data_IF_035776683742
#
_entry.id   IF_035776683742
#
_cell.length_a   1.000
_cell.length_b   1.000
_cell.length_c   1.000
_cell.angle_alpha   90.00
_cell.angle_beta   90.00
_cell.angle_gamma   90.00
#
_symmetry.space_group_name_H-M   'P 1'
#
loop_
_entity.id
_entity.type
_entity.pdbx_description
1 polymer ?
#
# COMPACT_ATOMS: atom_id res chain seq x y z
N UNK A 1 -13.67 18.56 -3.05
CA UNK A 1 -12.82 19.93 -3.15
C UNK A 1 -11.93 20.68 -4.28
N UNK A 2 -12.70 21.84 -4.42
CA UNK A 2 -12.64 22.32 -5.83
C UNK A 2 -10.84 22.44 -6.12
N UNK A 3 -9.82 22.19 -6.94
CA UNK A 3 -8.56 22.49 -7.65
C UNK A 3 -9.13 24.12 -7.78
N UNK A 4 -8.71 24.94 -7.20
CA UNK A 4 -8.70 26.59 -7.72
C UNK A 4 -7.90 26.35 -9.07
N UNK A 5 -8.62 27.06 -10.20
CA UNK A 5 -7.91 27.22 -11.39
C UNK A 5 -6.73 27.69 -12.21
N UNK A 6 -5.64 28.53 -10.61
CA UNK A 6 -4.34 28.88 -10.24
C UNK A 6 -3.18 27.98 -10.64
N UNK A 7 -3.98 26.81 -10.24
CA UNK A 7 -2.97 24.85 -9.78
C UNK A 7 -2.60 24.30 -11.36
N UNK A 8 -3.31 25.02 -12.47
CA UNK A 8 -2.79 24.25 -13.41
C UNK A 8 -1.67 25.03 -14.54
N UNK A 9 -1.21 26.02 -14.01
CA UNK A 9 0.53 26.69 -14.53
C UNK A 9 1.43 26.14 -13.85
N UNK A 10 1.26 24.84 -13.38
CA UNK A 10 2.26 24.73 -12.07
C UNK A 10 2.37 22.77 -12.56
N UNK A 11 3.81 22.67 -13.05
CA UNK A 11 3.77 21.22 -13.65
C UNK A 11 4.02 20.01 -12.26
N UNK A 12 3.77 18.97 -12.45
CA UNK A 12 3.48 18.02 -10.96
C UNK A 12 4.63 18.17 -10.28
N UNK A 13 4.34 17.96 -8.83
CA UNK A 13 5.26 18.35 -7.99
C UNK A 13 5.83 16.73 -7.55
N UNK A 14 6.80 16.57 -7.48
CA UNK A 14 7.86 15.51 -7.00
C UNK A 14 7.74 14.96 -5.20
N UNK A 15 7.08 16.14 -4.32
CA UNK A 15 7.22 16.05 -2.85
C UNK A 15 7.21 15.01 -2.22
N UNK A 16 6.48 13.64 -2.82
CA UNK A 16 6.03 12.76 -1.87
C UNK A 16 7.06 11.22 -2.49
N UNK A 17 7.44 11.42 -3.88
CA UNK A 17 8.80 11.10 -4.29
C UNK A 17 10.14 11.26 -3.56
N UNK A 18 10.18 12.58 -3.29
CA UNK A 18 11.44 13.25 -2.47
C UNK A 18 10.90 12.69 -0.84
N UNK A 19 9.86 12.49 -0.68
CA UNK A 19 9.29 12.18 1.25
C UNK A 19 9.42 10.77 1.28
N UNK A 20 9.65 9.77 0.07
CA UNK A 20 9.79 8.45 0.38
C UNK A 20 10.86 7.98 -0.01
N UNK A 21 11.98 9.21 -0.83
CA UNK A 21 13.43 9.24 -0.15
C UNK A 21 13.86 9.33 0.52
N UNK A 22 13.67 10.03 1.14
CA UNK A 22 13.79 11.00 2.71
C UNK A 22 14.67 9.54 3.30
N UNK A 23 12.38 9.06 3.83
CA UNK A 23 12.64 8.04 4.36
C UNK A 23 13.37 6.80 4.26
N UNK A 24 13.17 6.21 2.83
CA UNK A 24 13.33 4.94 2.79
C UNK A 24 14.92 4.49 2.47
N UNK A 25 15.32 6.06 1.40
CA UNK A 25 16.73 5.82 0.69
C UNK A 25 17.81 6.73 0.95
N UNK A 26 18.01 7.55 1.67
CA UNK A 26 18.32 9.05 1.84
C UNK A 26 19.84 9.21 1.18
N UNK A 27 20.92 7.92 1.01
CA UNK A 27 21.52 7.83 -0.07
C UNK A 27 21.46 8.63 -1.16
N UNK A 28 20.11 7.62 -2.09
CA UNK A 28 20.21 8.34 -3.00
C UNK A 28 19.14 9.76 -2.93
N UNK A 29 19.11 10.35 -2.34
CA UNK A 29 18.62 11.55 -2.24
C UNK A 29 19.79 12.51 -2.26
N UNK A 30 21.01 12.11 -1.34
CA UNK A 30 22.29 12.87 -1.57
C UNK A 30 22.82 12.76 -2.85
N UNK A 31 22.79 11.16 -3.48
CA UNK A 31 23.42 11.54 -5.02
C UNK A 31 22.71 11.97 -6.05
N UNK A 32 21.28 12.45 -5.97
CA UNK A 32 20.25 13.27 -6.52
C UNK A 32 21.00 14.54 -6.37
N UNK A 33 21.23 15.19 -4.92
CA UNK A 33 21.47 16.38 -4.94
C UNK A 33 22.75 16.71 -5.38
N UNK A 34 24.19 15.78 -5.51
CA UNK A 34 25.16 15.59 -5.78
C UNK A 34 25.33 16.23 -7.25
N UNK A 35 24.34 15.11 -7.92
CA UNK A 35 24.18 15.43 -9.54
C UNK A 35 23.29 16.72 -10.19
N UNK A 36 22.98 17.48 -8.93
CA UNK A 36 22.09 18.07 -9.55
C UNK A 36 21.77 19.38 -8.50
N UNK A 37 23.39 20.00 -8.13
CA UNK A 37 23.91 21.08 -7.61
C UNK A 37 23.15 22.44 -7.40
N UNK A 38 23.00 22.80 -8.56
CA UNK A 38 21.81 23.85 -9.06
C UNK A 38 20.74 24.05 -8.93
N UNK A 39 20.28 23.00 -8.49
CA UNK A 39 18.35 22.22 -8.15
C UNK A 39 18.60 21.80 -6.90
N UNK A 40 19.24 21.59 -6.03
CA UNK A 40 19.37 21.47 -4.51
C UNK A 40 17.77 21.49 -3.97
N UNK A 41 17.76 22.99 -3.87
CA UNK A 41 16.41 23.31 -3.63
C UNK A 41 14.94 23.19 -4.29
N UNK A 42 15.33 22.30 -4.90
CA UNK A 42 13.76 21.52 -5.64
C UNK A 42 13.93 19.95 -5.16
N UNK A 43 14.67 19.79 -4.14
CA UNK A 43 14.57 18.26 -3.90
C UNK A 43 14.50 18.40 -2.14
N UNK A 44 13.83 19.35 -1.65
CA UNK A 44 13.29 19.59 -0.48
C UNK A 44 12.16 19.12 -0.44
N UNK A 45 11.68 19.02 0.63
CA UNK A 45 10.05 18.61 0.77
C UNK A 45 9.00 20.07 0.68
N UNK A 46 7.98 19.91 0.08
CA UNK A 46 7.21 21.31 0.25
C UNK A 46 7.80 21.90 -1.43
N UNK A 47 8.62 21.80 -2.07
CA UNK A 47 8.69 22.87 -2.64
C UNK A 47 8.48 21.95 -4.14
N UNK A 48 7.54 23.53 -4.66
CA UNK A 48 6.83 23.13 -6.15
C UNK A 48 8.19 23.38 -7.24
N UNK A 49 8.89 22.15 -7.46
CA UNK A 49 9.44 22.47 -9.18
C UNK A 49 8.30 22.93 -10.01
N UNK A 50 8.24 24.14 -10.29
CA UNK A 50 7.49 25.15 -11.01
C UNK A 50 7.66 24.43 -13.06
N UNK A 51 6.99 24.56 -13.81
CA UNK A 51 6.88 24.12 -15.08
C UNK A 51 7.75 25.14 -15.99
N UNK A 52 9.34 25.42 -15.68
CA UNK A 52 10.01 26.06 -16.30
C UNK A 52 10.36 25.07 -16.98
N UNK A 53 10.19 25.36 -18.40
CA UNK A 53 9.53 24.12 -19.33
C UNK A 53 10.74 23.32 -20.04
N UNK A 54 11.50 23.11 -19.50
CA UNK A 54 13.04 22.28 -19.89
C UNK A 54 14.31 22.08 -18.93
N UNK A 55 14.19 23.10 -18.43
CA UNK A 55 15.96 23.60 -17.17
C UNK A 55 15.66 22.31 -16.30
N UNK A 56 14.60 21.51 -15.56
CA UNK A 56 14.68 20.73 -14.55
C UNK A 56 13.85 19.04 -14.73
N UNK A 57 13.54 19.46 -15.99
CA UNK A 57 13.18 18.10 -16.67
C UNK A 57 14.56 16.74 -16.61
N UNK A 58 14.89 16.85 -16.56
CA UNK A 58 16.21 15.85 -15.79
C UNK A 58 16.22 15.43 -15.19
N UNK A 59 16.31 16.47 -13.85
CA UNK A 59 16.05 16.02 -11.86
C UNK A 59 15.23 15.70 -12.58
N UNK A 60 13.69 16.08 -12.28
CA UNK A 60 12.25 15.46 -12.05
C UNK A 60 12.09 13.71 -12.20
N UNK A 61 12.71 13.73 -13.64
CA UNK A 61 12.86 12.37 -13.92
C UNK A 61 13.70 11.42 -13.44
N UNK A 62 15.38 11.94 -13.39
CA UNK A 62 16.16 11.08 -12.40
C UNK A 62 15.05 10.98 -10.90
N UNK A 63 14.75 11.99 -10.30
CA UNK A 63 14.23 12.02 -8.62
C UNK A 63 13.33 10.55 -9.23
N UNK A 64 11.99 10.81 -10.32
CA UNK A 64 10.78 9.87 -10.90
C UNK A 64 11.49 8.69 -10.68
N UNK A 65 12.91 8.07 -11.13
CA UNK A 65 13.59 7.04 -11.60
C UNK A 65 14.14 6.45 -10.24
N UNK A 66 14.71 7.24 -9.26
CA UNK A 66 14.85 6.85 -7.95
C UNK A 66 14.27 6.68 -7.18
N UNK A 67 13.00 7.21 -6.90
CA UNK A 67 11.49 6.99 -6.33
C UNK A 67 11.13 5.59 -6.84
N UNK A 68 10.93 5.39 -7.70
CA UNK A 68 10.41 4.28 -8.09
C UNK A 68 11.03 3.11 -7.77
N UNK A 69 12.18 3.08 -8.17
CA UNK A 69 13.12 1.81 -7.67
C UNK A 69 12.78 2.00 -6.08
N UNK A 70 13.01 2.59 -5.11
CA UNK A 70 12.98 2.73 -4.14
C UNK A 70 11.41 2.18 -3.44
N UNK A 71 10.32 2.60 -4.36
CA UNK A 71 9.38 2.25 -4.08
C UNK A 71 9.01 1.04 -4.49
N UNK A 72 8.92 0.31 -5.30
CA UNK A 72 9.56 -1.17 -5.75
C UNK A 72 10.22 -1.94 -4.86
N UNK A 73 11.23 -1.24 -4.36
CA UNK A 73 12.21 -2.32 -3.00
C UNK A 73 11.32 -2.46 -1.91
N UNK A 74 10.21 -1.38 -1.54
CA UNK A 74 9.48 -1.08 -0.22
C UNK A 74 8.29 -2.14 -0.81
N UNK A 75 7.69 -2.31 -1.59
CA UNK A 75 6.54 -3.07 -2.28
C UNK A 75 7.17 -4.80 -2.15
N UNK A 76 8.49 -5.00 -2.59
CA UNK A 76 8.71 -6.31 -2.21
C UNK A 76 9.39 -6.74 -0.89
N UNK A 77 9.69 -5.52 -0.24
CA UNK A 77 9.61 -5.80 1.24
C UNK A 77 8.52 -6.02 2.03
N UNK A 78 7.55 -5.33 1.70
CA UNK A 78 6.10 -5.74 2.59
C UNK A 78 5.67 -6.36 1.71
N UNK A 79 5.33 -7.01 0.62
CA UNK A 79 4.50 -7.86 -0.16
C UNK A 79 4.41 -9.49 0.49
N UNK A 80 6.00 -10.42 1.20
CA UNK A 80 5.98 -11.58 1.86
C UNK A 80 5.39 -11.47 3.51
N UNK A 81 5.22 -9.90 3.79
CA UNK A 81 4.54 -9.83 5.41
C UNK A 81 3.02 -9.46 5.25
N UNK A 82 2.69 -8.93 4.17
CA UNK A 82 1.22 -9.19 3.43
C UNK A 82 0.62 -10.36 3.22
N UNK A 83 1.65 -11.39 2.46
CA UNK A 83 0.67 -12.34 2.22
C UNK A 83 0.69 -13.34 3.47
N UNK A 84 2.07 -13.10 4.37
CA UNK A 84 1.80 -13.95 5.65
C UNK A 84 0.45 -13.92 6.36
N UNK A 85 0.71 -12.06 6.26
CA UNK A 85 -0.88 -11.88 7.40
C UNK A 85 -2.45 -12.29 6.73
N UNK A 86 -2.53 -12.45 5.34
CA UNK A 86 -3.34 -12.72 5.28
C UNK A 86 -3.72 -14.29 5.23
N UNK A 87 -2.35 -15.34 4.67
CA UNK A 87 -2.74 -16.80 5.22
C UNK A 87 -3.11 -16.79 6.56
N UNK A 88 -2.75 -15.96 7.50
CA UNK A 88 -2.97 -16.17 8.92
C UNK A 88 -4.98 -16.06 9.31
N UNK A 89 -5.10 -14.89 8.67
CA UNK A 89 -6.46 -14.35 8.90
C UNK A 89 -7.57 -15.70 8.03
N UNK A 90 -7.17 -15.67 7.17
CA UNK A 90 -7.85 -16.52 6.53
C UNK A 90 -7.63 -18.23 6.98
N UNK A 91 -6.42 -18.49 7.43
CA UNK A 91 -6.99 -19.84 8.66
C UNK A 91 -7.46 -19.79 9.20
N UNK A 92 -7.55 -18.77 10.11
CA UNK A 92 -8.28 -18.58 11.20
C UNK A 92 -9.57 -18.64 10.91
N UNK A 93 -10.06 -17.57 10.26
CA UNK A 93 -11.53 -17.60 9.34
C UNK A 93 -12.41 -19.22 9.20
N UNK A 94 -11.27 -19.55 8.65
CA UNK A 94 -11.72 -21.26 8.52
C UNK A 94 -12.09 -22.09 9.13
N UNK A 95 -10.93 -21.90 10.61
CA UNK A 95 -11.60 -22.94 11.69
C UNK A 95 -12.43 -22.14 12.67
N UNK A 96 -12.53 -21.08 12.55
CA UNK A 96 -13.57 -20.27 13.59
C UNK A 96 -15.34 -21.12 12.19
N UNK A 97 -14.96 -20.70 11.00
CA UNK A 97 -15.89 -21.18 10.79
C UNK A 97 -16.82 -22.92 10.40
N UNK A 98 -15.54 -23.85 10.26
CA UNK A 98 -16.07 -24.96 11.02
C UNK A 98 -16.35 -25.31 12.62
N UNK A 99 -15.91 -24.49 13.46
CA UNK A 99 -16.45 -24.29 14.74
C UNK A 99 -17.37 -24.08 14.74
N UNK A 100 -17.78 -22.96 14.45
CA UNK A 100 -19.36 -22.53 14.23
C UNK A 100 -20.24 -23.50 13.65
N UNK A 101 -20.19 -24.35 12.18
CA UNK A 101 -20.69 -24.83 11.64
C UNK A 101 -21.09 -26.39 12.65
N UNK A 102 -20.15 -26.69 12.91
CA UNK A 102 -20.18 -28.24 13.92
C UNK A 102 -20.59 -27.78 15.35
N UNK A 103 -20.38 -26.16 15.86
CA UNK A 103 -21.58 -26.15 16.93
C UNK A 103 -22.82 -26.30 16.71
N UNK A 104 -23.66 -25.25 15.55
CA UNK A 104 -24.95 -25.19 14.88
C UNK A 104 -25.52 -26.66 15.00
N UNK A 105 -24.91 -27.68 14.25
CA UNK A 105 -24.95 -28.83 13.84
C UNK A 105 -25.23 -29.59 15.26
N UNK A 106 -23.91 -29.09 15.95
CA UNK A 106 -25.03 -30.27 17.19
C UNK A 106 -25.45 -29.68 18.64
N UNK A 107 -26.25 -28.36 18.13
CA UNK A 107 -27.06 -27.91 19.03
C UNK A 107 -28.48 -28.58 18.53
N UNK A 108 -28.75 -28.39 16.87
CA UNK A 108 -29.81 -28.57 16.22
C UNK A 108 -30.10 -30.55 17.02
N UNK A 109 -29.42 -31.46 16.71
CA UNK A 109 -28.81 -32.94 17.06
C UNK A 109 -29.34 -32.90 18.95
N UNK A 110 -28.64 -31.85 19.70
CA UNK A 110 -28.92 -32.09 20.89
C UNK A 110 -30.57 -31.37 21.36
N UNK A 111 -30.73 -31.05 20.73
CA UNK A 111 -32.41 -30.45 20.36
C UNK A 111 -33.76 -30.99 20.50
N UNK A 112 -32.80 -32.35 19.26
CA UNK A 112 -33.84 -33.25 18.53
C UNK A 112 -33.81 -34.56 19.41
N UNK A 113 -32.66 -35.18 20.33
CA UNK A 113 -32.36 -36.25 20.86
C UNK A 113 -32.89 -35.55 22.39
N UNK A 114 -33.73 -36.07 23.17
CA UNK A 114 -33.44 -36.43 24.74
C UNK A 114 -32.16 -36.57 25.58
N UNK A 115 -31.00 -35.58 24.96
CA UNK A 115 -29.77 -35.58 25.88
C UNK A 115 -29.55 -35.56 27.24
N UNK A 116 -29.12 -35.89 27.60
CA UNK A 116 -28.93 -35.41 29.06
C UNK A 116 -28.24 -34.03 29.53
N UNK A 117 -28.81 -33.58 30.65
CA UNK A 117 -28.81 -31.86 30.65
C UNK A 117 -27.14 -31.31 30.51
N UNK A 118 -26.05 -32.80 30.63
CA UNK A 118 -24.62 -32.27 30.66
C UNK A 118 -24.11 -31.92 29.40
N UNK A 119 -24.68 -32.67 28.41
CA UNK A 119 -24.22 -32.51 26.95
C UNK A 119 -24.85 -31.06 26.50
N UNK A 120 -25.77 -30.78 26.93
CA UNK A 120 -26.49 -29.65 26.68
C UNK A 120 -25.71 -28.55 26.99
N UNK A 121 -25.38 -28.27 27.85
CA UNK A 121 -23.95 -27.41 28.31
C UNK A 121 -22.50 -27.44 27.45
N UNK A 122 -22.23 -28.63 27.00
CA UNK A 122 -20.91 -29.04 26.71
C UNK A 122 -21.12 -28.16 25.07
N UNK A 123 -22.37 -28.58 24.56
CA UNK A 123 -22.69 -27.99 22.99
C UNK A 123 -22.93 -26.53 23.05
N UNK A 124 -23.43 -26.15 24.67
CA UNK A 124 -23.38 -24.30 24.29
C UNK A 124 -22.04 -23.70 24.96
N UNK A 125 -21.40 -24.28 25.60
CA UNK A 125 -19.68 -23.56 25.69
C UNK A 125 -19.34 -23.56 24.53
N UNK A 126 -19.64 -25.01 23.73
CA UNK A 126 -18.88 -24.61 22.14
C UNK A 126 -18.92 -23.68 21.43
N UNK A 127 -20.37 -23.69 21.05
CA UNK A 127 -21.22 -22.26 20.63
C UNK A 127 -20.71 -21.52 21.07
N UNK A 128 -20.46 -20.65 22.22
CA UNK A 128 -20.05 -19.56 22.75
C UNK A 128 -19.00 -19.43 22.31
N UNK A 129 -17.57 -20.68 22.44
CA UNK A 129 -16.55 -20.37 22.00
C UNK A 129 -15.98 -20.52 20.60
N UNK A 130 -17.23 -20.83 19.77
CA UNK A 130 -17.04 -20.36 18.29
C UNK A 130 -17.55 -18.93 17.65
N UNK A 131 -18.43 -18.82 18.54
CA UNK A 131 -18.92 -16.82 18.06
C UNK A 131 -17.71 -16.48 18.26
N UNK A 132 -16.98 -16.74 19.84
CA UNK A 132 -15.91 -15.47 20.53
C UNK A 132 -15.10 -15.86 19.22
N UNK A 133 -14.92 -17.04 19.26
CA UNK A 133 -13.59 -16.83 17.99
C UNK A 133 -14.03 -16.62 16.57
N UNK A 134 -15.10 -16.27 15.78
CA UNK A 134 -15.99 -14.89 15.05
C UNK A 134 -15.49 -13.73 15.40
N UNK A 135 -15.59 -13.29 16.58
CA UNK A 135 -15.55 -12.26 16.73
C UNK A 135 -14.13 -11.35 17.07
N UNK A 136 -13.05 -12.69 17.57
CA UNK A 136 -11.61 -12.54 17.83
C UNK A 136 -11.13 -12.05 16.41
N UNK A 137 -11.72 -13.42 15.23
CA UNK A 137 -11.35 -13.21 13.65
C UNK A 137 -11.23 -11.83 13.12
N UNK A 138 -13.14 -11.12 13.42
CA UNK A 138 -13.33 -10.05 13.07
C UNK A 138 -12.65 -8.77 13.75
N UNK A 139 -12.10 -9.13 14.98
CA UNK A 139 -11.03 -7.88 15.66
C UNK A 139 -9.69 -8.08 15.04
N UNK A 140 -9.22 -9.54 14.75
CA UNK A 140 -8.30 -9.06 13.93
C UNK A 140 -8.01 -8.61 12.66
N UNK A 141 -9.14 -9.14 11.79
CA UNK A 141 -8.96 -7.95 11.08
C UNK A 141 -9.13 -6.52 10.77
N UNK A 142 -10.03 -6.27 12.02
CA UNK A 142 -10.18 -4.62 11.76
C UNK A 142 -9.32 -4.08 13.01
N UNK A 143 -8.34 -4.60 13.57
CA UNK A 143 -7.32 -4.14 13.70
C UNK A 143 -6.47 -3.72 12.89
N UNK A 144 -6.63 -4.02 11.48
CA UNK A 144 -6.03 -3.62 10.39
C UNK A 144 -7.28 -2.61 9.85
N UNK A 145 -7.04 -0.93 10.73
CA UNK A 145 -7.95 -0.11 10.88
C UNK A 145 -9.43 -0.08 10.63
N UNK A 146 -10.51 -0.09 10.90
CA UNK A 146 -12.13 0.07 10.62
C UNK A 146 -12.36 1.25 9.19
N UNK A 147 -11.54 1.24 8.70
CA UNK A 147 -11.66 2.84 7.99
C UNK A 147 -10.88 2.03 6.81
N UNK A 148 -9.89 0.93 7.13
CA UNK A 148 -8.74 1.06 5.50
C UNK A 148 -8.92 -0.43 4.55
N UNK A 149 -10.02 -0.82 4.76
CA UNK A 149 -10.45 -1.91 3.55
C UNK A 149 -10.13 -3.25 4.57
N UNK A 150 -10.63 -4.16 3.48
CA UNK A 150 -10.10 -5.77 3.71
C UNK A 150 -8.60 -5.91 3.61
N UNK A 151 -7.67 -6.66 4.46
CA UNK A 151 -6.48 -6.92 4.33
C UNK A 151 -6.46 -7.71 2.91
N UNK A 152 -7.22 -8.13 2.53
CA UNK A 152 -7.29 -8.59 0.75
C UNK A 152 -7.42 -7.18 0.02
N UNK A 153 -7.90 -6.25 0.43
CA UNK A 153 -7.87 -4.92 -0.51
C UNK A 153 -6.60 -4.03 -0.66
N UNK A 154 -6.08 -4.15 0.70
CA UNK A 154 -4.45 -3.80 0.45
C UNK A 154 -3.90 -4.24 0.14
N UNK A 155 -3.73 -5.62 -0.07
CA UNK A 155 -3.14 -6.94 -0.82
C UNK A 155 -3.34 -6.44 -2.18
N UNK A 156 -3.98 -6.35 -2.61
CA UNK A 156 -4.36 -6.38 -4.55
C UNK A 156 -4.31 -4.60 -4.69
N UNK A 157 -4.26 -3.49 -3.76
CA UNK A 157 -3.74 -2.33 -3.70
C UNK A 157 -1.88 -1.95 -3.98
N UNK A 158 -1.28 -3.23 -2.93
CA UNK A 158 0.04 -3.14 -3.08
C UNK A 158 0.33 -4.03 -4.34
N UNK A 159 -0.48 -4.61 -5.05
CA UNK A 159 0.27 -5.33 -6.61
C UNK A 159 -0.28 -4.72 -7.36
N UNK A 160 -1.33 -4.02 -7.43
CA UNK A 160 -1.47 -2.60 -8.65
C UNK A 160 -0.43 -1.46 -8.33
N UNK A 161 -0.47 -1.27 -7.30
CA UNK A 161 0.87 0.19 -7.20
C UNK A 161 2.38 -0.47 -7.17
N UNK A 162 2.40 -2.05 -6.94
CA UNK A 162 3.85 -2.23 -7.43
C UNK A 162 3.48 -2.71 -9.35
N UNK A 163 2.70 -3.20 -9.50
CA UNK A 163 2.82 -3.12 -11.36
C UNK A 163 2.81 -1.38 -11.97
N UNK A 164 2.13 -0.69 -11.70
CA UNK A 164 2.00 0.42 -11.84
C UNK A 164 3.26 1.16 -11.65
N UNK A 165 4.03 0.85 -10.67
CA UNK A 165 5.60 1.49 -10.04
C UNK A 165 6.42 1.02 -11.27
N UNK A 166 6.08 -0.53 -11.66
CA UNK A 166 6.87 -1.49 -12.49
C UNK A 166 6.81 -0.81 -14.14
N UNK A 167 5.46 -0.65 -13.98
CA UNK A 167 5.27 -0.40 -15.79
C UNK A 167 5.78 1.45 -16.06
N UNK A 168 6.12 2.33 -14.65
CA UNK A 168 6.60 3.34 -14.87
C UNK A 168 7.83 3.65 -14.97
N UNK A 169 8.44 2.43 -14.12
CA UNK A 169 10.18 2.63 -14.51
C UNK A 169 10.67 2.07 -15.31
N UNK A 170 9.75 1.35 -15.95
CA UNK A 170 10.48 0.09 -16.99
C UNK A 170 10.19 1.88 -18.50
N UNK A 171 9.49 2.27 -18.52
CA UNK A 171 8.81 3.76 -19.54
C UNK A 171 9.84 4.42 -19.12
N UNK A 172 10.12 5.19 -17.96
CA UNK A 172 11.06 6.20 -17.66
C UNK A 172 12.62 5.50 -18.26
N UNK A 173 13.21 4.28 -18.05
CA UNK A 173 13.97 3.52 -18.58
C UNK A 173 14.66 3.87 -19.91
N UNK A 174 12.98 3.50 -20.45
CA UNK A 174 13.68 4.18 -21.56
C UNK A 174 13.70 5.91 -22.65
N UNK A 175 12.87 6.06 -21.79
CA UNK A 175 13.38 7.84 -22.17
C UNK A 175 14.89 8.26 -21.51
N UNK A 176 15.46 7.47 -20.85
CA UNK A 176 17.11 7.71 -19.82
C UNK A 176 17.88 7.23 -20.83
N UNK A 177 17.22 6.15 -21.58
CA UNK A 177 18.29 5.40 -23.02
C UNK A 177 18.23 6.83 -24.04
N UNK A 178 17.21 7.37 -24.17
CA UNK A 178 16.80 8.35 -25.66
C UNK A 178 17.71 9.45 -24.66
N UNK A 179 18.25 10.11 -23.36
CA UNK A 179 18.80 11.12 -23.16
C UNK A 179 17.73 12.15 -23.14
N UNK A 180 16.42 12.04 -22.95
CA UNK A 180 15.69 12.88 -22.80
C UNK A 180 15.22 13.88 -24.02
N UNK A 181 15.82 13.89 -24.93
CA UNK A 181 15.81 14.89 -26.03
C UNK A 181 14.22 15.22 -26.43
N UNK A 182 13.55 14.15 -26.21
CA UNK A 182 11.76 14.86 -26.31
C UNK A 182 10.78 14.43 -25.13
N UNK A 183 11.44 14.45 -23.98
CA UNK A 183 10.54 13.76 -22.77
C UNK A 183 9.70 15.00 -22.65
N UNK A 184 8.31 14.94 -22.94
CA UNK A 184 7.23 16.19 -22.66
C UNK A 184 6.39 15.69 -21.77
N UNK A 185 6.40 14.70 -21.57
CA UNK A 185 5.14 13.86 -20.54
C UNK A 185 5.41 14.40 -19.02
N UNK A 186 4.72 15.60 -18.75
CA UNK A 186 4.83 15.92 -17.75
C UNK A 186 3.67 15.12 -16.89
N UNK A 187 2.31 13.88 -17.59
CA UNK A 187 1.50 12.85 -16.85
C UNK A 187 2.54 11.78 -16.09
N UNK A 188 3.45 11.41 -16.67
CA UNK A 188 4.19 10.33 -16.41
C UNK A 188 5.13 10.80 -15.26
N UNK A 189 5.27 12.37 -15.18
CA UNK A 189 6.13 12.56 -13.63
C UNK A 189 4.81 12.74 -12.59
N UNK A 190 3.81 13.22 -13.02
CA UNK A 190 2.76 13.13 -12.07
C UNK A 190 2.27 10.90 -11.39
N UNK A 191 2.05 10.59 -12.59
CA UNK A 191 1.70 9.34 -11.95
C UNK A 191 3.07 8.83 -11.72
N UNK A 192 4.28 8.97 -11.54
CA UNK A 192 5.10 8.36 -10.85
C UNK A 192 5.12 9.16 -9.57
N UNK A 193 4.81 10.55 -9.07
CA UNK A 193 4.42 10.84 -7.95
C UNK A 193 3.50 10.33 -7.33
N UNK A 194 2.43 9.97 -7.71
CA UNK A 194 1.45 9.63 -7.31
C UNK A 194 1.27 8.13 -6.62
N UNK A 195 1.93 7.36 -7.89
CA UNK A 195 2.31 6.16 -7.23
C UNK A 195 3.12 5.88 -5.48
N UNK A 196 3.99 6.81 -5.93
CA UNK A 196 4.98 6.88 -4.67
C UNK A 196 3.94 7.35 -3.37
N UNK A 197 3.39 8.27 -3.26
CA UNK A 197 2.37 8.77 -2.60
C UNK A 197 1.23 7.70 -1.74
N UNK A 198 0.81 6.99 -2.90
CA UNK A 198 -0.17 5.77 -2.71
C UNK A 198 0.38 4.67 -1.39
N UNK A 199 2.03 4.19 -2.00
CA UNK A 199 2.62 3.50 -1.71
C UNK A 199 3.43 3.88 -0.19
N UNK A 200 3.45 4.96 0.09
CA UNK A 200 3.24 5.76 1.47
C UNK A 200 2.64 5.87 2.12
N UNK A 201 1.48 6.16 1.75
CA UNK A 201 0.11 5.49 2.71
C UNK A 201 -0.12 3.88 2.88
N UNK A 202 0.16 3.29 1.89
CA UNK A 202 -0.35 2.07 1.99
C UNK A 202 1.09 1.16 3.19
N UNK A 203 2.02 2.01 3.26
CA UNK A 203 3.10 1.67 4.05
C UNK A 203 2.83 1.91 5.89
N UNK A 204 1.97 2.97 5.91
CA UNK A 204 1.73 3.71 7.14
C UNK A 204 0.46 2.43 7.27
N UNK A 205 -0.66 1.99 6.52
CA UNK A 205 -1.50 0.98 6.93
C UNK A 205 -0.73 -0.21 6.83
N UNK A 206 0.05 -1.05 6.72
CA UNK A 206 0.72 -2.29 7.36
C UNK A 206 1.03 -2.07 8.52
N UNK A 207 1.38 -0.95 8.89
CA UNK A 207 1.78 -0.75 10.39
C UNK A 207 3.42 -0.68 10.33
N UNK A 208 4.04 -0.45 9.23
CA UNK A 208 5.51 -0.74 9.03
C UNK A 208 6.33 0.68 9.27
#
# INVERSE_FOLDING_TARGET
MGLTDNQLTQGPPIDEIVSLLKKHSPESLTQLRNNFPNQIQYLDEGIIAGPDENKHIKMRVATCFSGLTTALKLCNDIQPKAVRKLKTANTLRFIASIVTTVSGAAIFTVLAAEAPKTTKYIVAILALIGTLFSLVSQFVEGVLQPSSGNAYDLYKDLIEYKLEANDLHNELKIWESLNFEEFKDEVLIGRANAVCKNILILESKFGI
#
